data_IF_109893705667
#
_entry.id   IF_109893705667
#
_cell.length_a   1.000
_cell.length_b   1.000
_cell.length_c   1.000
_cell.angle_alpha   90.00
_cell.angle_beta   90.00
_cell.angle_gamma   90.00
#
_symmetry.space_group_name_H-M   'P 1'
#
loop_
_entity.id
_entity.type
_entity.pdbx_description
1 polymer ?
#
# COMPACT_ATOMS: atom_id res chain seq x y z
N UNK A 1 18.91 2.16 17.35
CA UNK A 1 17.63 1.81 16.88
C UNK A 1 17.23 2.71 15.89
N UNK A 2 17.43 4.08 15.62
CA UNK A 2 16.78 4.92 14.56
C UNK A 2 16.97 4.44 12.81
N UNK A 3 18.32 3.81 12.93
CA UNK A 3 18.92 3.37 11.45
C UNK A 3 18.40 2.06 10.95
N UNK A 4 18.01 0.98 12.02
CA UNK A 4 17.84 0.01 11.97
C UNK A 4 16.15 -0.18 11.46
N UNK A 5 15.38 0.85 11.82
CA UNK A 5 14.26 1.01 11.70
C UNK A 5 13.42 1.94 10.46
N UNK A 6 14.55 2.68 9.94
CA UNK A 6 14.58 3.24 8.65
C UNK A 6 15.19 2.52 7.93
N UNK A 7 15.68 1.38 8.01
CA UNK A 7 16.26 0.36 6.93
C UNK A 7 15.23 -0.50 6.65
N UNK A 8 14.73 -1.01 7.43
CA UNK A 8 13.08 -1.71 7.43
C UNK A 8 12.23 -0.83 6.81
N UNK A 9 12.21 0.79 7.11
CA UNK A 9 10.98 1.09 6.60
C UNK A 9 11.21 1.33 5.08
N UNK A 10 12.68 1.75 4.60
CA UNK A 10 12.98 1.60 3.17
C UNK A 10 12.50 0.53 2.57
N UNK A 11 12.89 -0.88 3.19
CA UNK A 11 12.54 -2.02 2.35
C UNK A 11 11.00 -2.41 2.12
N UNK A 12 10.63 -1.73 3.73
CA UNK A 12 9.41 -2.39 3.33
C UNK A 12 8.45 -1.63 2.64
N UNK A 13 8.60 -0.31 2.12
CA UNK A 13 7.89 0.71 1.51
C UNK A 13 7.98 0.33 0.27
N UNK A 14 9.41 0.16 -0.48
CA UNK A 14 10.25 -0.55 -1.87
C UNK A 14 9.15 -1.57 -2.03
N UNK A 15 8.75 -3.01 -0.89
CA UNK A 15 8.25 -3.96 -1.11
C UNK A 15 6.81 -3.52 -1.32
N UNK A 16 6.36 -3.08 -0.74
CA UNK A 16 4.93 -2.56 -0.96
C UNK A 16 4.71 -1.98 -2.14
N UNK A 17 5.25 -0.96 -2.67
CA UNK A 17 5.30 -0.47 -4.02
C UNK A 17 5.32 -1.60 -5.00
N UNK A 18 6.36 -2.56 -4.94
CA UNK A 18 6.95 -3.68 -6.07
C UNK A 18 5.50 -4.56 -6.33
N UNK A 19 4.99 -4.76 -4.74
CA UNK A 19 3.93 -5.88 -4.71
C UNK A 19 2.69 -5.57 -4.99
N UNK A 20 2.53 -4.15 -4.90
CA UNK A 20 1.28 -3.44 -5.68
C UNK A 20 0.90 -2.83 -6.58
N UNK A 21 2.15 -2.52 -7.42
CA UNK A 21 2.47 -2.37 -8.90
C UNK A 21 2.86 -3.78 -9.84
N UNK A 22 2.47 -5.01 -8.73
CA UNK A 22 2.66 -6.24 -9.98
C UNK A 22 1.31 -6.69 -9.51
N UNK A 23 0.67 -6.45 -8.73
CA UNK A 23 -0.87 -6.87 -8.61
C UNK A 23 -1.91 -6.01 -9.37
N UNK A 24 -1.66 -4.64 -9.19
CA UNK A 24 -1.60 -3.57 -10.82
C UNK A 24 -1.99 -4.09 -12.34
N UNK A 25 -0.61 -4.94 -12.31
CA UNK A 25 -0.02 -5.19 -14.06
C UNK A 25 -0.74 -6.38 -14.18
N UNK A 26 -0.80 -7.49 -13.07
CA UNK A 26 -1.26 -8.87 -13.47
C UNK A 26 -2.74 -9.11 -13.07
N UNK A 27 -3.13 -8.04 -12.46
CA UNK A 27 -4.74 -8.34 -11.97
C UNK A 27 -5.23 -9.40 -11.40
N UNK A 28 -4.11 -10.16 -10.80
CA UNK A 28 -4.75 -11.13 -10.34
C UNK A 28 -3.68 -11.62 -8.59
N UNK A 29 -4.13 -11.81 -7.66
CA UNK A 29 -3.33 -12.24 -6.80
C UNK A 29 -2.18 -14.16 -6.47
N UNK A 30 -1.43 -14.00 -6.58
CA UNK A 30 -0.73 -14.79 -6.03
C UNK A 30 -1.61 -16.42 -5.05
N UNK A 31 -1.66 -17.39 -5.76
CA UNK A 31 -2.69 -18.20 -4.87
C UNK A 31 -1.95 -18.80 -3.95
N UNK A 32 -0.64 -18.33 -3.22
CA UNK A 32 -0.25 -18.55 -1.72
C UNK A 32 -0.64 -17.06 -1.02
N UNK A 33 -0.62 -16.11 -1.43
CA UNK A 33 -1.30 -14.57 -0.94
C UNK A 33 -2.63 -15.16 -0.69
N UNK A 34 -3.31 -15.59 -1.65
CA UNK A 34 -4.82 -15.99 -1.50
C UNK A 34 -5.23 -16.67 -0.42
N UNK A 35 -4.31 -18.18 0.05
CA UNK A 35 -4.53 -18.32 1.19
C UNK A 35 -4.03 -18.03 2.72
N UNK A 36 -3.11 -17.17 2.68
CA UNK A 36 -2.14 -16.59 3.76
C UNK A 36 -2.58 -15.20 4.22
N UNK A 37 -2.78 -14.33 2.95
CA UNK A 37 -2.56 -12.74 3.57
C UNK A 37 -4.05 -12.29 3.38
N UNK A 38 -4.75 -12.80 2.85
CA UNK A 38 -6.36 -12.27 1.98
C UNK A 38 -7.60 -12.74 2.80
N UNK A 39 -7.25 -12.82 4.07
CA UNK A 39 -8.60 -13.77 4.68
C UNK A 39 -9.64 -13.08 4.87
N UNK A 40 -10.00 -11.20 5.21
CA UNK A 40 -10.72 -10.61 4.88
C UNK A 40 -11.32 -10.24 3.43
N UNK A 41 -10.73 -11.06 2.27
CA UNK A 41 -11.61 -10.62 0.67
C UNK A 41 -11.92 -12.20 0.51
N UNK A 42 -13.43 -12.32 -0.22
CA UNK A 42 -14.14 -13.59 -0.39
C UNK A 42 -14.23 -13.64 -1.88
N UNK A 43 -14.26 -12.71 -2.91
CA UNK A 43 -14.11 -12.13 -4.11
C UNK A 43 -13.00 -11.83 -4.69
N UNK A 44 -12.05 -12.37 -5.15
CA UNK A 44 -10.57 -11.70 -5.86
C UNK A 44 -10.99 -12.06 -7.53
N UNK A 45 -11.65 -10.56 -7.67
CA UNK A 45 -11.93 -10.16 -9.37
C UNK A 45 -10.78 -9.13 -9.15
N UNK A 46 -10.62 -8.68 -10.68
CA UNK A 46 -9.49 -8.17 -11.02
C UNK A 46 -9.77 -7.23 -10.94
N UNK A 47 -10.60 -6.35 -10.59
CA UNK A 47 -10.82 -4.88 -10.08
C UNK A 47 -10.35 -4.76 -8.53
N UNK A 48 -10.70 -5.84 -7.90
CA UNK A 48 -10.29 -5.52 -6.32
C UNK A 48 -9.03 -5.73 -6.33
N UNK A 49 -8.23 -6.74 -7.09
CA UNK A 49 -6.63 -6.59 -7.17
C UNK A 49 -5.96 -5.50 -7.62
N UNK A 50 -6.62 -4.76 -8.61
CA UNK A 50 -5.81 -3.12 -9.12
C UNK A 50 -6.18 -2.68 -7.71
N UNK A 51 -7.39 -2.47 -7.25
CA UNK A 51 -7.64 -1.63 -5.82
C UNK A 51 -6.36 -1.90 -4.84
N UNK A 52 -6.48 -2.84 -4.40
CA UNK A 52 -5.31 -3.60 -3.46
C UNK A 52 -4.30 -3.27 -4.08
N UNK A 53 -3.79 -3.18 -4.62
CA UNK A 53 -2.32 -2.96 -5.75
C UNK A 53 -2.37 -1.54 -5.47
N UNK A 54 -3.33 -0.55 -5.80
CA UNK A 54 -3.01 1.01 -5.80
C UNK A 54 -3.10 1.42 -4.31
N UNK A 55 -3.65 0.40 -3.34
CA UNK A 55 -3.68 0.44 -2.25
C UNK A 55 -2.43 0.26 -1.81
N UNK A 56 -1.71 -0.59 -1.79
CA UNK A 56 -0.57 -0.80 -1.74
C UNK A 56 0.96 -0.26 -1.81
N UNK A 57 1.05 0.54 -3.61
CA UNK A 57 1.83 1.47 -3.87
C UNK A 57 1.29 3.12 -2.38
N UNK A 58 0.33 3.66 -2.45
CA UNK A 58 0.07 4.09 -1.98
C UNK A 58 0.30 4.24 -0.15
N UNK A 59 0.18 3.46 0.28
CA UNK A 59 1.13 2.63 1.50
C UNK A 59 2.27 3.16 1.38
N UNK A 60 3.17 2.19 0.70
CA UNK A 60 4.49 2.12 0.29
C UNK A 60 4.90 3.75 0.05
N UNK A 61 4.28 4.53 -1.08
CA UNK A 61 4.98 5.78 -1.23
C UNK A 61 4.44 6.57 0.42
N UNK A 62 3.81 6.25 1.18
CA UNK A 62 3.65 7.21 2.24
C UNK A 62 4.92 7.30 3.37
N UNK A 63 5.31 5.59 3.10
CA UNK A 63 6.17 5.16 4.37
C UNK A 63 7.67 5.63 3.68
N UNK A 64 7.72 5.83 2.30
CA UNK A 64 9.09 6.11 1.79
C UNK A 64 9.37 7.83 2.09
N UNK A 65 8.23 8.71 1.84
CA UNK A 65 7.80 9.99 1.88
C UNK A 65 8.33 10.46 3.77
N UNK A 66 7.27 9.92 4.75
CA UNK A 66 8.20 9.93 5.97
C UNK A 66 9.81 9.65 5.95
N UNK A 67 10.01 8.42 5.68
CA UNK A 67 11.36 8.14 5.93
C UNK A 67 12.42 9.18 4.92
N UNK A 68 12.28 9.86 3.91
CA UNK A 68 12.76 10.51 3.24
C UNK A 68 13.25 11.89 3.85
N UNK A 69 11.83 12.44 5.00
CA UNK A 69 11.40 13.25 6.07
C UNK A 69 13.15 13.35 6.67
N UNK A 70 13.51 12.41 7.03
CA UNK A 70 14.84 12.06 8.08
C UNK A 70 16.23 13.10 7.49
N UNK A 71 16.42 13.38 5.68
CA UNK A 71 17.46 13.94 4.82
C UNK A 71 16.71 14.91 4.38
N UNK A 72 15.96 15.73 4.08
CA UNK A 72 14.90 16.74 3.36
C UNK A 72 15.73 18.12 4.09
N UNK A 73 15.64 18.87 3.20
CA UNK A 73 15.29 20.10 3.88
C UNK A 73 14.33 20.64 4.35
N UNK A 74 13.81 21.26 5.57
CA UNK A 74 12.91 21.24 6.84
C UNK A 74 11.53 21.79 5.84
N UNK A 75 11.85 22.76 4.54
CA UNK A 75 10.56 23.17 3.93
C UNK A 75 9.92 21.69 2.93
N UNK A 76 10.87 20.73 2.20
CA UNK A 76 10.58 19.62 1.72
C UNK A 76 10.30 18.52 2.52
N UNK A 77 10.94 18.70 3.65
CA UNK A 77 10.26 17.69 4.78
C UNK A 77 8.65 18.14 5.36
N UNK A 78 8.28 19.48 5.41
CA UNK A 78 7.00 19.63 5.77
C UNK A 78 6.23 19.30 4.35
N UNK A 79 6.15 19.58 2.86
CA UNK A 79 5.72 19.22 1.89
C UNK A 79 5.55 17.65 1.76
N UNK A 80 6.58 16.82 2.13
CA UNK A 80 6.75 15.29 2.15
C UNK A 80 5.86 14.49 3.13
N UNK A 81 5.38 15.06 4.32
CA UNK A 81 4.65 14.98 5.54
C UNK A 81 3.50 15.27 5.20
N UNK A 82 2.88 16.36 4.42
CA UNK A 82 1.72 15.95 3.66
C UNK A 82 1.01 15.39 2.84
N UNK A 83 1.98 15.11 1.92
CA UNK A 83 2.22 13.98 1.19
C UNK A 83 1.62 12.96 1.47
N UNK A 84 2.76 12.35 2.24
CA UNK A 84 2.56 10.96 3.17
C UNK A 84 0.93 10.63 3.81
N UNK A 85 0.45 11.90 4.06
CA UNK A 85 -0.54 11.56 4.91
C UNK A 85 -1.80 11.50 3.74
N UNK A 86 -1.74 12.45 2.91
CA UNK A 86 -2.82 12.24 1.71
C UNK A 86 -2.70 10.87 1.29
N UNK A 87 -1.44 10.32 0.62
CA UNK A 87 -1.11 8.87 0.28
C UNK A 87 -1.59 7.94 1.14
N UNK A 88 -1.34 8.07 2.23
CA UNK A 88 -1.92 7.15 3.80
C UNK A 88 -3.60 6.84 3.50
N UNK A 89 -4.24 8.29 3.52
CA UNK A 89 -5.68 8.55 3.63
C UNK A 89 -6.44 7.20 2.12
N UNK A 90 -5.46 8.07 1.69
CA UNK A 90 -6.17 7.17 0.02
C UNK A 90 -5.88 5.78 0.06
N UNK A 91 -4.64 5.43 0.36
CA UNK A 91 -4.39 3.83 0.27
C UNK A 91 -5.77 3.33 1.19
N UNK A 92 -5.68 3.53 2.50
CA UNK A 92 -7.07 3.30 3.67
C UNK A 92 -7.54 3.23 2.59
N UNK A 93 -8.35 3.89 2.20
CA UNK A 93 -9.89 4.38 1.77
C UNK A 93 -10.15 2.98 0.53
N UNK A 94 -8.80 3.30 -0.52
CA UNK A 94 -8.83 1.96 -1.42
C UNK A 94 -8.94 0.80 -0.83
N UNK A 95 -8.17 0.27 0.19
CA UNK A 95 -8.29 -0.79 0.69
C UNK A 95 -10.04 -1.32 1.53
N UNK A 96 -10.06 -0.46 2.41
CA UNK A 96 -11.56 -0.48 2.82
C UNK A 96 -12.06 -0.58 1.78
N UNK A 97 -12.60 -0.01 0.54
CA UNK A 97 -13.35 0.14 -0.36
C UNK A 97 -13.65 -1.00 -1.21
N UNK A 98 -12.23 -1.77 -1.52
CA UNK A 98 -12.08 -2.90 -1.91
C UNK A 98 -12.30 -3.98 -1.32
N UNK A 99 -12.30 -3.99 0.26
CA UNK A 99 -12.66 -4.84 0.88
C UNK A 99 -14.00 -5.23 1.21
N UNK A 100 -14.99 -4.40 1.17
CA UNK A 100 -16.30 -3.79 1.06
C UNK A 100 -16.85 -4.62 -0.35
N UNK A 101 -16.22 -4.17 -1.48
CA UNK A 101 -16.87 -4.26 -2.48
C UNK A 101 -16.63 -6.40 -2.76
N UNK A 102 -15.44 -6.63 -2.17
CA UNK A 102 -15.39 -7.95 -2.16
C UNK A 102 -16.45 -8.81 -1.79
N UNK A 103 -16.95 -8.31 -0.18
CA UNK A 103 -18.05 -9.03 0.46
C UNK A 103 -19.06 -8.81 -0.48
N UNK A 104 -19.34 -7.74 -1.07
CA UNK A 104 -20.97 -7.44 -1.58
C UNK A 104 -21.25 -8.37 -2.75
N UNK A 105 -20.11 -8.66 -3.51
CA UNK A 105 -20.73 -9.41 -4.67
C UNK A 105 -20.74 -11.06 -4.06
N UNK A 106 -20.56 -11.40 -2.78
CA UNK A 106 -20.26 -12.64 -2.12
C UNK A 106 -21.80 -12.94 -1.42
N UNK A 107 -22.68 -11.88 -1.24
CA UNK A 107 -24.38 -11.46 -0.92
C UNK A 107 -25.00 -11.71 -2.06
#
# INVERSE_FOLDING_TARGET
MGYVVEGIAYVGGTVLIGAGLYLVLRGTFPTWWRERLLWPLVRLTPTVSHLQGWAAVGLGVSILAIVFTTVAPDVVAGLLVVLAMAAYVVAVGLFLFSTWLSRRSAA
#
